data_IF_373645956838
#
_entry.id   IF_373645956838
#
_cell.length_a   1.000
_cell.length_b   1.000
_cell.length_c   1.000
_cell.angle_alpha   90.00
_cell.angle_beta   90.00
_cell.angle_gamma   90.00
#
_symmetry.space_group_name_H-M   'P 1'
#
loop_
_entity.id
_entity.type
_entity.pdbx_description
1 polymer ?
#
# COMPACT_ATOMS: atom_id res chain seq x y z
N UNK A 1 -15.91 -4.49 15.63
CA UNK A 1 -14.59 -3.78 15.18
C UNK A 1 -13.75 -4.59 14.08
N UNK A 2 -12.87 -5.86 15.17
CA UNK A 2 -12.14 -6.46 14.48
C UNK A 2 -12.80 -7.29 13.36
N UNK A 3 -14.14 -7.81 12.82
CA UNK A 3 -14.43 -8.17 11.77
C UNK A 3 -14.46 -7.37 10.85
N UNK A 4 -14.81 -5.98 10.91
CA UNK A 4 -14.66 -5.30 9.92
C UNK A 4 -13.23 -4.71 9.37
N UNK A 5 -11.97 -5.10 10.55
CA UNK A 5 -10.86 -4.72 10.43
C UNK A 5 -10.32 -5.90 9.32
N UNK A 6 -10.63 -7.09 9.52
CA UNK A 6 -10.43 -8.11 8.85
C UNK A 6 -11.08 -8.23 7.50
N UNK A 7 -11.83 -8.10 7.08
CA UNK A 7 -12.80 -7.83 5.95
C UNK A 7 -11.87 -6.83 5.15
N UNK A 8 -11.58 -5.84 5.81
CA UNK A 8 -10.59 -4.89 4.98
C UNK A 8 -8.88 -5.70 4.53
N UNK A 9 -8.22 -6.10 5.20
CA UNK A 9 -7.38 -6.74 5.19
C UNK A 9 -7.21 -7.96 3.66
N UNK A 10 -8.60 -8.63 3.94
CA UNK A 10 -9.05 -9.40 2.98
C UNK A 10 -9.16 -8.70 2.16
N UNK A 11 -9.06 -7.74 1.52
CA UNK A 11 -9.69 -6.87 0.46
C UNK A 11 -8.02 -6.27 -0.13
N UNK A 12 -7.61 -5.84 1.10
CA UNK A 12 -6.51 -5.69 0.60
C UNK A 12 -5.24 -6.37 0.23
N UNK A 13 -5.75 -7.80 0.59
CA UNK A 13 -4.58 -9.18 0.60
C UNK A 13 -4.72 -9.50 -1.59
N UNK A 14 -6.18 -9.83 -1.33
CA UNK A 14 -6.88 -9.67 -2.80
C UNK A 14 -6.29 -8.93 -3.85
N UNK A 15 -6.69 -7.76 -3.67
CA UNK A 15 -6.54 -6.71 -4.75
C UNK A 15 -5.91 -5.88 -4.72
N UNK A 16 -4.80 -5.54 -3.49
CA UNK A 16 -3.94 -4.58 -3.82
C UNK A 16 -2.56 -5.07 -3.39
N UNK A 17 -2.73 -6.13 -2.67
CA UNK A 17 -0.90 -6.53 -2.29
C UNK A 17 0.17 -6.90 -4.05
N UNK A 18 -0.07 -7.41 -4.32
CA UNK A 18 0.16 -8.19 -5.51
C UNK A 18 1.27 -6.65 -6.11
N UNK A 19 0.07 -5.81 -6.79
CA UNK A 19 0.77 -4.70 -6.88
C UNK A 19 1.47 -3.27 -6.32
N UNK A 20 0.52 -3.44 -4.83
CA UNK A 20 1.49 -2.39 -4.06
C UNK A 20 2.89 -3.40 -3.63
N UNK A 21 3.08 -4.31 -3.63
CA UNK A 21 4.04 -5.09 -3.00
C UNK A 21 5.50 -5.06 -4.17
N UNK A 22 5.21 -4.96 -5.59
CA UNK A 22 5.74 -4.64 -6.48
C UNK A 22 6.34 -3.49 -7.26
N UNK A 23 5.34 -2.49 -6.71
CA UNK A 23 5.96 -0.70 -6.31
C UNK A 23 6.62 -0.88 -5.44
N UNK A 24 6.58 -1.36 -3.67
CA UNK A 24 7.88 -1.37 -2.92
C UNK A 24 8.83 -1.80 -3.47
N UNK A 25 9.03 -2.94 -3.88
CA UNK A 25 9.90 -3.62 -4.17
C UNK A 25 11.19 -2.82 -5.17
N UNK A 26 10.28 -2.03 -6.02
CA UNK A 26 11.11 -1.19 -7.02
C UNK A 26 11.38 0.12 -6.46
N UNK A 27 10.61 0.79 -5.26
CA UNK A 27 11.35 1.75 -4.59
C UNK A 27 12.31 1.35 -3.87
N UNK A 28 12.35 -0.30 -3.39
CA UNK A 28 13.36 -0.61 -2.22
C UNK A 28 14.72 -0.80 -3.01
N UNK A 29 14.51 -1.01 -4.34
CA UNK A 29 15.48 -1.15 -5.47
C UNK A 29 16.34 0.23 -6.01
N UNK A 30 15.22 1.45 -5.84
CA UNK A 30 16.09 2.51 -5.99
C UNK A 30 16.68 2.88 -4.75
N UNK A 31 16.27 2.52 -3.55
CA UNK A 31 16.70 3.26 -2.42
C UNK A 31 18.17 2.13 -2.14
N UNK A 32 18.29 0.86 -2.81
CA UNK A 32 20.11 0.33 -2.50
C UNK A 32 20.60 1.00 -3.38
N UNK A 33 20.19 1.80 -4.94
CA UNK A 33 21.11 2.44 -5.51
C UNK A 33 21.33 3.88 -5.66
N UNK A 34 20.70 4.33 -4.94
CA UNK A 34 20.61 6.05 -4.80
C UNK A 34 21.08 6.21 -2.94
N UNK A 35 21.16 5.80 -2.42
CA UNK A 35 21.03 5.89 -0.86
C UNK A 35 19.58 5.59 0.01
N UNK A 36 19.78 5.81 1.04
CA UNK A 36 18.61 5.80 2.07
C UNK A 36 17.64 7.68 2.12
N UNK A 37 19.34 8.53 1.52
CA UNK A 37 18.65 10.10 1.18
C UNK A 37 17.11 10.17 0.72
N UNK A 38 17.07 9.00 -0.30
CA UNK A 38 15.93 9.21 -1.12
C UNK A 38 14.24 8.93 -0.42
N UNK A 39 14.71 8.21 0.59
CA UNK A 39 13.08 7.46 1.04
C UNK A 39 12.09 8.61 1.18
N UNK A 40 12.43 9.55 1.36
CA UNK A 40 11.16 10.74 1.46
C UNK A 40 10.81 10.42 0.43
N UNK A 41 11.76 10.65 -0.77
CA UNK A 41 10.96 11.15 -2.73
C UNK A 41 10.20 9.87 -3.00
N UNK A 42 10.75 8.70 -2.22
CA UNK A 42 10.08 7.67 -2.86
C UNK A 42 8.71 7.35 -1.93
N UNK A 43 8.53 7.93 -0.87
CA UNK A 43 7.23 7.56 0.08
C UNK A 43 5.88 8.94 -0.49
N UNK A 44 6.81 9.74 -1.28
CA UNK A 44 5.97 10.49 -2.45
C UNK A 44 5.02 10.22 -3.31
N UNK A 45 6.61 9.43 -3.76
CA UNK A 45 6.51 9.02 -5.39
C UNK A 45 5.11 7.61 -4.98
N UNK A 46 4.96 6.90 -4.23
CA UNK A 46 4.21 6.11 -3.78
C UNK A 46 2.86 6.33 -3.56
N UNK A 47 2.68 7.56 -2.37
CA UNK A 47 1.41 8.35 -2.28
C UNK A 47 1.09 9.19 -3.28
N UNK A 48 2.01 9.59 -4.76
CA UNK A 48 0.90 9.65 -5.92
C UNK A 48 0.72 8.79 -6.18
N UNK A 49 1.12 7.60 -6.89
CA UNK A 49 0.87 6.26 -7.23
C UNK A 49 -0.62 5.85 -6.79
N UNK A 50 -1.46 5.92 -5.47
CA UNK A 50 -2.18 5.36 -4.91
C UNK A 50 -3.52 6.30 -5.86
N UNK A 51 -3.52 7.68 -5.72
CA UNK A 51 -4.58 7.97 -6.58
C UNK A 51 -5.01 7.53 -7.49
N UNK A 52 -4.23 7.11 -8.70
CA UNK A 52 -4.11 6.86 -10.03
C UNK A 52 -4.44 5.30 -9.77
N UNK A 53 -3.67 4.48 -9.22
CA UNK A 53 -4.05 3.43 -8.63
C UNK A 53 -5.81 3.09 -8.38
N UNK A 54 -5.57 3.49 -7.45
CA UNK A 54 -7.49 2.98 -6.96
C UNK A 54 -7.77 3.96 -7.61
N UNK A 55 -8.02 4.98 -8.53
CA UNK A 55 -9.21 5.11 -9.60
C UNK A 55 -9.65 4.85 -11.05
N UNK A 56 -8.46 4.38 -10.97
CA UNK A 56 -8.16 3.92 -12.50
C UNK A 56 -8.56 2.18 -12.42
N UNK A 57 -7.89 1.74 -11.64
CA UNK A 57 -7.58 0.07 -11.58
C UNK A 57 -8.96 -0.61 -10.53
N UNK A 58 -8.64 0.16 -9.48
CA UNK A 58 -9.87 -0.29 -8.44
C UNK A 58 -11.72 0.08 -8.51
N UNK A 59 -11.74 1.44 -8.92
CA UNK A 59 -12.91 1.58 -9.08
C UNK A 59 -13.56 1.27 -9.77
N UNK A 60 -12.83 0.83 -11.15
CA UNK A 60 -13.66 0.05 -12.67
C UNK A 60 -13.72 -1.27 -11.98
N UNK A 61 -12.29 -1.59 -11.29
CA UNK A 61 -12.78 -3.32 -11.15
C UNK A 61 -13.37 -4.06 -10.56
N UNK A 62 -13.22 -3.33 -9.25
CA UNK A 62 -14.16 -4.00 -8.09
C UNK A 62 -15.34 -3.20 -7.53
N UNK A 63 -16.16 -2.26 -8.55
CA UNK A 63 -17.08 -1.74 -8.50
C UNK A 63 -18.47 -2.83 -7.78
N UNK A 64 -18.47 -4.23 -8.11
CA UNK A 64 -19.39 -4.96 -7.45
C UNK A 64 -18.88 -5.40 -6.18
N UNK A 65 -17.90 -5.41 -5.47
CA UNK A 65 -17.43 -6.29 -4.15
C UNK A 65 -17.16 -4.73 -3.54
N UNK A 66 -17.33 -3.34 -3.70
CA UNK A 66 -18.16 -2.26 -3.28
C UNK A 66 -19.34 -2.14 -2.50
N UNK A 67 -20.15 -2.75 -3.02
CA UNK A 67 -21.48 -2.97 -2.81
C UNK A 67 -21.42 -4.11 -1.62
N UNK A 68 -20.98 -5.35 -1.87
CA UNK A 68 -21.36 -6.17 -0.80
C UNK A 68 -19.83 -5.50 0.68
N UNK A 69 -19.18 -4.70 0.20
CA UNK A 69 -18.48 -4.38 1.45
C UNK A 69 -19.41 -3.10 2.07
N UNK A 70 -20.52 -2.67 1.44
CA UNK A 70 -21.59 -1.46 1.99
C UNK A 70 -22.58 -1.93 2.69
N UNK A 71 -22.90 -3.19 2.28
CA UNK A 71 -24.01 -4.18 2.82
C UNK A 71 -23.38 -5.05 4.24
N UNK A 72 -22.30 -5.01 4.66
CA UNK A 72 -21.54 -5.26 5.23
C UNK A 72 -21.27 -4.14 6.42
N UNK A 73 -21.76 -2.65 6.16
CA UNK A 73 -21.36 -1.69 6.88
C UNK A 73 -20.46 -0.99 6.72
N UNK A 74 -19.65 -0.88 5.61
CA UNK A 74 -17.89 -0.33 5.46
C UNK A 74 -18.28 0.57 4.90
N UNK A 75 -18.18 1.71 5.05
CA UNK A 75 -17.73 2.66 3.52
C UNK A 75 -16.51 2.50 2.67
N UNK A 76 -16.62 3.13 1.35
CA UNK A 76 -15.99 2.49 0.99
C UNK A 76 -14.62 4.15 0.76
N UNK A 77 -14.56 5.04 1.50
CA UNK A 77 -13.61 6.16 2.32
C UNK A 77 -12.91 5.03 3.48
N UNK A 78 -14.14 4.56 3.74
CA UNK A 78 -13.03 3.65 5.04
C UNK A 78 -12.06 2.40 4.45
N UNK A 79 -13.02 1.51 3.96
CA UNK A 79 -12.17 0.30 3.12
C UNK A 79 -10.98 0.73 2.57
N UNK A 80 -10.71 2.04 1.76
CA UNK A 80 -9.77 2.50 0.87
C UNK A 80 -8.39 2.70 1.77
N UNK A 81 -9.11 3.88 2.29
CA UNK A 81 -8.15 4.80 3.27
C UNK A 81 -7.60 3.30 4.32
N UNK A 82 -8.17 2.83 4.75
CA UNK A 82 -7.07 1.37 5.68
C UNK A 82 -6.30 0.87 4.87
N UNK A 83 -6.70 0.36 3.66
CA UNK A 83 -5.91 -0.55 3.00
C UNK A 83 -4.44 0.65 2.62
N UNK A 84 -4.81 1.39 2.24
CA UNK A 84 -3.70 2.52 1.86
C UNK A 84 -3.11 2.78 2.94
N UNK A 85 -3.10 3.58 4.24
CA UNK A 85 -2.80 2.99 5.04
C UNK A 85 -1.69 2.00 6.14
N UNK A 86 -2.51 1.08 5.80
CA UNK A 86 -1.61 -0.40 5.95
C UNK A 86 -0.40 -0.55 5.13
N UNK A 87 -0.35 -0.32 3.31
CA UNK A 87 0.16 -0.33 2.66
C UNK A 87 1.68 0.84 2.83
N UNK A 88 0.95 1.96 3.29
CA UNK A 88 1.77 2.83 3.20
C UNK A 88 3.56 2.38 4.26
N UNK A 89 2.97 2.00 5.70
CA UNK A 89 3.25 1.47 6.58
C UNK A 89 4.50 0.51 6.41
N UNK A 90 3.32 -0.30 5.72
CA UNK A 90 4.58 -1.83 5.11
C UNK A 90 5.89 -1.16 4.35
N UNK A 91 5.15 -0.03 3.12
CA UNK A 91 6.44 -0.17 2.00
C UNK A 91 7.46 0.96 3.52
N UNK A 92 7.38 1.93 4.11
CA UNK A 92 8.10 2.59 5.02
C UNK A 92 8.93 1.49 5.30
N UNK A 93 8.59 0.79 6.51
CA UNK A 93 9.44 -0.14 7.03
C UNK A 93 10.25 -1.14 6.05
N UNK A 94 9.62 -1.57 4.56
CA UNK A 94 10.29 -1.99 4.31
C UNK A 94 11.54 -1.26 3.51
N UNK A 95 11.66 -0.02 3.40
CA UNK A 95 12.58 0.97 2.74
C UNK A 95 13.67 0.76 3.82
N UNK A 96 13.33 1.04 5.25
CA UNK A 96 13.53 1.39 6.32
C UNK A 96 14.88 0.22 6.15
N UNK A 97 13.88 -1.30 6.41
CA UNK A 97 14.78 -2.34 6.42
C UNK A 97 15.75 -2.05 5.68
N UNK A 98 15.43 -2.20 4.17
CA UNK A 98 16.17 -2.23 3.34
C UNK A 98 17.80 -1.10 3.40
N UNK A 99 17.21 0.41 4.14
CA UNK A 99 18.34 1.10 4.66
C UNK A 99 19.43 0.67 5.84
N UNK A 100 18.80 -0.76 6.55
CA UNK A 100 19.37 -0.76 7.81
C UNK A 100 20.54 -1.62 7.28
N UNK A 101 19.70 -2.95 7.01
CA UNK A 101 20.57 -3.75 6.14
C UNK A 101 21.80 -3.82 5.37
N UNK A 102 21.71 -2.34 4.36
CA UNK A 102 22.27 -2.19 3.23
C UNK A 102 23.68 -1.04 4.03
N UNK A 103 23.22 -0.13 5.12
CA UNK A 103 24.57 1.24 5.20
C UNK A 103 24.86 0.78 6.74
N UNK A 104 23.87 0.14 7.81
CA UNK A 104 24.79 0.17 8.69
C UNK A 104 25.52 -0.92 9.09
N UNK A 105 26.89 -0.45 9.07
CA UNK A 105 27.85 -2.33 9.57
C UNK A 105 27.23 -2.40 10.65
N UNK A 106 27.34 -3.98 10.78
CA UNK A 106 26.94 -5.11 11.84
C UNK A 106 28.07 -4.53 13.06
#
# INVERSE_FOLDING_TARGET
>A
MIRKLLLILRFYYSAMFFFCAAVSVALAWLVKVHGPEIIPMCMLGKAAVYPLYLYVWIVQRYGDEFFYYRNLGVRRRELLGVSCAADFVLCYVLLKLTALFLYEPL
#
